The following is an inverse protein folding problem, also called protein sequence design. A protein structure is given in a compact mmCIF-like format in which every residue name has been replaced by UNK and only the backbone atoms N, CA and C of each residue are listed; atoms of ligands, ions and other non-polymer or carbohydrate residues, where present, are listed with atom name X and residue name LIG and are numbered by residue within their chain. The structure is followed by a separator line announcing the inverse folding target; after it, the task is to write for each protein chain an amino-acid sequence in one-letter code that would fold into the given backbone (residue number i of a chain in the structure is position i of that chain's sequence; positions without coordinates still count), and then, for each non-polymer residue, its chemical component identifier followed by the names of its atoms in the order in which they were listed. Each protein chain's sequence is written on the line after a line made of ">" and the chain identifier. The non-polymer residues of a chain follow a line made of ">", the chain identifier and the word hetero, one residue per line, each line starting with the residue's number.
data_IF_686394210428
#
_entry.id   IF_686394210428
#
_cell.length_a   1.000
_cell.length_b   1.000
_cell.length_c   1.000
_cell.angle_alpha   90.00
_cell.angle_beta   90.00
_cell.angle_gamma   90.00
#
_symmetry.space_group_name_H-M   'P 1'
#
loop_
_entity.id
_entity.type
_entity.pdbx_description
1 polymer ?
#
# COMPACT_ATOMS: atom_id res chain seq x y z
N UNK A 1 21.79 0.55 -5.63
CA UNK A 1 22.01 1.83 -5.96
C UNK A 1 21.42 2.43 -7.08
N UNK A 2 19.96 3.11 -7.53
CA UNK A 2 19.94 3.68 -8.12
C UNK A 2 19.87 5.13 -7.97
N UNK A 3 20.36 5.74 -8.97
CA UNK A 3 20.71 7.46 -9.08
C UNK A 3 19.37 7.78 -8.55
N UNK A 4 19.42 9.07 -7.53
CA UNK A 4 17.97 9.60 -8.01
C UNK A 4 19.03 10.93 -8.55
N UNK A 5 18.17 11.97 -9.24
CA UNK A 5 18.97 12.99 -10.05
C UNK A 5 18.97 13.82 -8.91
N UNK A 6 20.16 14.71 -8.45
CA UNK A 6 19.98 15.92 -7.88
C UNK A 6 19.96 16.77 -8.45
N UNK A 7 19.17 18.07 -8.30
CA UNK A 7 18.98 19.32 -8.68
C UNK A 7 19.92 20.25 -7.98
N UNK A 8 19.96 21.79 -8.08
CA UNK A 8 21.28 22.37 -8.43
C UNK A 8 21.02 23.28 -6.64
N UNK A 9 20.12 23.12 -5.97
CA UNK A 9 20.54 22.77 -4.30
C UNK A 9 19.63 21.88 -3.85
N UNK A 10 20.68 20.92 -2.98
CA UNK A 10 20.51 19.67 -2.46
C UNK A 10 18.81 19.62 -1.87
N UNK A 11 17.57 19.89 -2.16
CA UNK A 11 16.67 19.56 -2.06
C UNK A 11 16.06 18.45 -2.74
N UNK A 12 15.73 17.44 -2.34
CA UNK A 12 15.21 16.03 -2.97
C UNK A 12 13.46 16.90 -3.62
N UNK A 13 12.93 16.30 -4.43
CA UNK A 13 11.60 16.36 -5.27
C UNK A 13 10.91 15.80 -4.05
N UNK A 14 10.99 15.23 -3.69
CA UNK A 14 9.91 14.57 -2.50
C UNK A 14 9.45 15.41 -1.03
N UNK A 15 11.09 16.07 -0.83
CA UNK A 15 10.93 17.21 0.32
C UNK A 15 10.03 18.60 -0.32
N UNK A 16 10.04 18.60 -1.48
CA UNK A 16 9.33 20.02 -2.28
C UNK A 16 7.69 19.24 -1.98
N UNK A 17 7.57 18.58 -2.04
CA UNK A 17 5.88 18.04 -2.41
C UNK A 17 5.37 18.50 -0.52
N UNK A 18 6.04 17.96 0.36
CA UNK A 18 5.50 18.10 1.47
C UNK A 18 5.12 19.77 1.90
N UNK A 19 6.06 20.44 0.90
CA UNK A 19 6.11 22.39 1.62
C UNK A 19 5.00 22.67 0.84
N UNK A 20 4.68 22.05 -0.44
CA UNK A 20 3.86 22.42 -1.40
C UNK A 20 2.41 22.19 -1.00
N UNK A 21 2.16 21.26 -0.50
CA UNK A 21 0.71 20.39 -0.13
C UNK A 21 0.73 21.81 1.58
N UNK A 22 1.76 21.77 2.59
CA UNK A 22 1.14 22.68 3.31
C UNK A 22 1.24 23.91 2.99
N UNK A 23 2.02 24.74 2.40
CA UNK A 23 1.56 26.15 1.16
C UNK A 23 0.16 25.69 0.71
N UNK A 24 -0.60 25.34 -0.16
CA UNK A 24 -1.91 25.11 -0.42
C UNK A 24 -3.02 24.90 0.54
N UNK A 25 -2.45 24.16 2.05
CA UNK A 25 -3.26 23.88 2.68
C UNK A 25 -3.52 25.42 3.37
N UNK A 26 -2.69 26.45 3.80
CA UNK A 26 -2.64 27.53 4.47
C UNK A 26 -3.09 28.35 3.08
N UNK A 27 -3.07 28.65 1.63
CA UNK A 27 -3.71 29.33 0.76
C UNK A 27 -5.23 28.88 0.94
N UNK A 28 -5.41 27.45 1.24
CA UNK A 28 -6.87 26.81 0.90
C UNK A 28 -7.83 27.64 2.64
N UNK A 29 -7.26 27.61 3.57
CA UNK A 29 -7.27 28.50 4.54
C UNK A 29 -8.03 29.46 4.52
N UNK A 30 -6.91 30.39 3.50
CA UNK A 30 -7.55 31.88 3.61
C UNK A 30 -8.80 32.49 2.48
N UNK A 31 -8.33 31.45 1.37
CA UNK A 31 -9.04 31.54 0.17
C UNK A 31 -10.61 30.87 -0.23
N UNK A 32 -10.45 29.52 0.69
CA UNK A 32 -11.05 28.18 0.23
C UNK A 32 -11.22 27.86 -0.77
N UNK A 33 -10.18 27.91 -1.67
CA UNK A 33 -9.95 27.85 -3.36
C UNK A 33 -8.83 26.65 -3.05
N UNK A 34 -8.86 25.25 -3.96
CA UNK A 34 -8.26 24.51 -4.39
C UNK A 34 -7.77 24.82 -5.58
N UNK A 35 -6.37 24.00 -5.54
CA UNK A 35 -5.04 24.06 -6.19
C UNK A 35 -6.12 23.85 -7.85
N UNK A 36 -5.39 24.84 -8.58
CA UNK A 36 -6.10 24.66 -10.10
C UNK A 36 -6.20 23.69 -10.78
N UNK A 37 -4.97 23.31 -10.46
CA UNK A 37 -4.55 21.74 -11.25
C UNK A 37 -4.81 20.68 -10.57
N UNK A 38 -5.58 20.54 -9.48
CA UNK A 38 -5.78 19.53 -8.68
C UNK A 38 -6.89 18.42 -9.49
N UNK A 39 -7.69 19.33 -9.85
CA UNK A 39 -8.90 18.77 -10.81
C UNK A 39 -8.48 17.63 -12.22
N UNK A 40 -7.40 17.96 -12.36
CA UNK A 40 -6.69 16.89 -13.56
C UNK A 40 -6.68 15.93 -13.32
N UNK A 41 -5.85 15.51 -11.74
CA UNK A 41 -5.65 14.18 -11.49
C UNK A 41 -6.76 13.65 -10.41
N UNK A 42 -7.52 14.21 -10.34
CA UNK A 42 -8.63 13.94 -9.42
C UNK A 42 -10.19 13.54 -9.72
N UNK A 43 -10.53 12.32 -9.78
CA UNK A 43 -11.96 12.02 -10.62
C UNK A 43 -13.15 12.80 -9.75
N UNK A 44 -13.10 13.02 -8.19
CA UNK A 44 -14.37 14.15 -7.47
C UNK A 44 -14.29 15.62 -8.53
N UNK A 45 -15.65 16.14 -8.19
CA UNK A 45 -15.96 17.77 -8.42
C UNK A 45 -15.00 19.10 -7.90
N UNK A 46 -14.89 19.86 -8.08
CA UNK A 46 -14.78 20.61 -7.34
C UNK A 46 -14.65 20.60 -6.23
N UNK A 47 -16.30 20.77 -5.46
CA UNK A 47 -17.12 21.25 -4.60
C UNK A 47 -16.65 19.96 -3.60
N UNK A 48 -16.33 18.61 -3.89
CA UNK A 48 -15.94 17.19 -3.18
C UNK A 48 -14.65 17.90 -3.03
N UNK A 49 -13.74 18.11 -3.55
CA UNK A 49 -12.35 18.74 -3.63
C UNK A 49 -11.98 19.80 -2.33
N UNK A 50 -13.05 20.49 -2.47
CA UNK A 50 -13.20 21.48 -1.35
C UNK A 50 -13.30 21.17 0.07
N UNK A 51 -14.44 20.53 0.13
CA UNK A 51 -14.82 19.76 1.69
C UNK A 51 -13.49 18.87 2.06
N UNK A 52 -13.11 18.06 1.17
CA UNK A 52 -11.83 16.96 2.20
C UNK A 52 -10.94 17.73 1.90
N UNK A 53 -10.46 18.92 1.25
CA UNK A 53 -9.25 19.90 1.73
C UNK A 53 -9.86 20.53 2.84
N UNK A 54 -10.87 20.61 2.92
CA UNK A 54 -10.92 21.16 4.82
C UNK A 54 -11.02 19.83 5.77
N UNK A 55 -11.46 18.35 5.48
CA UNK A 55 -10.84 17.78 6.63
C UNK A 55 -9.51 17.86 6.59
N UNK A 56 -9.06 17.55 5.22
CA UNK A 56 -7.33 17.57 5.79
C UNK A 56 -6.48 18.35 6.15
N UNK A 57 -6.59 19.88 5.99
CA UNK A 57 -6.74 20.60 6.93
C UNK A 57 -6.77 21.15 8.29
N UNK A 58 -8.09 20.50 8.73
CA UNK A 58 -8.05 20.20 10.28
C UNK A 58 -7.41 18.76 10.66
N UNK A 59 -7.03 17.54 10.04
CA UNK A 59 -6.29 16.47 10.30
C UNK A 59 -5.06 17.07 10.39
N UNK A 60 -4.47 18.17 9.37
CA UNK A 60 -3.23 19.05 9.43
C UNK A 60 -2.52 19.25 10.41
N UNK A 61 -3.68 20.38 11.28
CA UNK A 61 -3.84 21.22 12.44
C UNK A 61 -3.58 20.17 13.54
N UNK A 62 -4.46 18.97 13.82
CA UNK A 62 -4.50 17.98 15.08
C UNK A 62 -2.95 17.54 14.99
N UNK A 63 -2.62 16.96 13.89
CA UNK A 63 -0.85 16.38 13.53
C UNK A 63 0.05 17.62 14.56
N UNK A 64 0.17 17.02 15.61
CA UNK A 64 1.21 17.55 16.70
C UNK A 64 2.79 16.35 16.80
N UNK A 65 3.75 16.74 16.08
CA UNK A 65 4.22 17.63 15.01
C UNK A 65 3.76 17.73 13.71
N UNK A 66 3.28 18.68 13.56
CA UNK A 66 3.49 18.67 11.55
C UNK A 66 4.58 17.71 10.92
N UNK A 67 3.32 16.70 9.62
CA UNK A 67 4.01 16.36 9.54
C UNK A 67 5.94 16.72 8.45
N UNK A 68 6.56 16.45 8.65
CA UNK A 68 7.95 16.52 7.84
C UNK A 68 8.36 16.37 7.02
N UNK A 69 8.03 14.81 7.12
CA UNK A 69 8.43 13.96 6.23
C UNK A 69 7.42 13.24 4.88
N UNK A 70 7.77 13.24 3.48
CA UNK A 70 6.74 12.70 2.45
C UNK A 70 6.06 11.58 3.04
N UNK A 71 6.15 10.78 3.89
CA UNK A 71 6.02 9.52 4.14
C UNK A 71 4.86 9.94 5.24
N UNK A 72 5.10 10.81 6.36
CA UNK A 72 4.25 11.26 7.41
C UNK A 72 2.82 11.79 6.52
N UNK A 73 3.39 12.73 6.01
CA UNK A 73 2.00 13.72 4.69
C UNK A 73 1.22 13.12 3.99
N UNK A 74 1.98 11.32 3.11
CA UNK A 74 1.03 10.96 2.88
C UNK A 74 -0.23 9.73 3.62
N UNK A 75 0.75 8.89 4.63
CA UNK A 75 -0.20 8.33 5.35
C UNK A 75 -1.41 9.50 6.31
N UNK A 76 -1.04 11.07 6.80
CA UNK A 76 -2.05 11.38 7.04
C UNK A 76 -2.85 12.02 5.47
N UNK A 77 -2.71 11.95 4.83
CA UNK A 77 -3.41 12.18 3.75
C UNK A 77 -4.32 10.64 3.01
N UNK A 78 -4.03 9.55 3.41
CA UNK A 78 -4.43 8.23 3.38
C UNK A 78 -5.19 7.66 4.51
N UNK A 79 -4.86 8.51 5.93
CA UNK A 79 -5.78 8.24 6.66
C UNK A 79 -6.98 8.97 6.83
N UNK A 80 -7.02 10.48 6.62
CA UNK A 80 -8.28 11.21 6.38
C UNK A 80 -8.85 11.10 5.33
N UNK A 81 -8.17 10.75 4.17
CA UNK A 81 -9.04 10.17 3.01
C UNK A 81 -9.44 8.85 3.17
N UNK A 82 -9.54 7.94 3.91
CA UNK A 82 -9.77 6.74 3.75
C UNK A 82 -11.19 5.94 3.50
N UNK A 83 -12.20 6.97 3.53
CA UNK A 83 -13.44 7.01 3.31
C UNK A 83 -13.85 7.43 1.73
N UNK A 84 -13.08 8.06 1.17
CA UNK A 84 -13.02 8.63 -0.18
C UNK A 84 -12.60 7.62 -0.90
N UNK A 85 -12.67 8.01 -2.46
CA UNK A 85 -12.38 7.13 -3.74
C UNK A 85 -10.71 6.98 -4.24
N UNK A 86 -10.42 5.82 -3.99
CA UNK A 86 -8.93 5.88 -3.82
C UNK A 86 -7.95 6.54 -5.48
N UNK A 87 -8.89 6.80 -6.55
CA UNK A 87 -8.55 7.40 -7.50
C UNK A 87 -7.97 8.60 -7.14
N UNK A 88 -8.94 8.96 -6.24
CA UNK A 88 -8.76 10.92 -5.88
C UNK A 88 -7.59 10.91 -4.86
N UNK A 89 -7.18 9.85 -3.81
CA UNK A 89 -6.35 9.63 -2.87
C UNK A 89 -5.15 9.50 -3.53
N UNK A 90 -4.86 8.57 -4.84
CA UNK A 90 -3.48 8.57 -5.42
C UNK A 90 -3.55 9.65 -6.59
N UNK A 91 -4.51 10.13 -7.01
CA UNK A 91 -4.30 11.34 -7.82
C UNK A 91 -3.42 12.76 -7.00
N UNK A 92 -4.31 13.05 -5.49
CA UNK A 92 -3.71 14.14 -4.48
C UNK A 92 -2.04 13.68 -4.41
N UNK A 93 -1.73 12.14 -4.04
CA UNK A 93 -0.41 11.87 -3.93
C UNK A 93 0.87 11.64 -5.24
N UNK A 94 0.09 11.40 -6.14
CA UNK A 94 0.73 12.03 -7.45
C UNK A 94 1.07 13.96 -7.84
N UNK A 95 -0.20 14.67 -7.24
CA UNK A 95 0.13 15.58 -7.80
C UNK A 95 0.92 16.62 -6.54
N UNK A 96 1.39 15.81 -5.64
CA UNK A 96 2.52 16.63 -4.69
C UNK A 96 3.71 15.74 -4.91
N UNK A 97 3.43 14.41 -5.53
CA UNK A 97 5.22 13.73 -5.62
C UNK A 97 4.90 12.88 -4.39
N UNK A 98 4.21 12.56 -3.54
CA UNK A 98 4.08 12.06 -2.32
C UNK A 98 3.98 10.73 -2.67
N UNK A 99 5.11 9.83 -1.87
CA UNK A 99 4.82 8.34 -2.19
C UNK A 99 3.88 7.32 -1.98
N UNK A 100 3.38 6.92 -3.18
CA UNK A 100 2.03 6.14 -3.18
C UNK A 100 1.87 4.80 -1.89
N UNK A 101 0.70 4.45 -1.66
CA UNK A 101 0.03 3.89 -0.72
C UNK A 101 0.97 2.03 -1.43
N UNK A 102 1.18 1.61 -2.13
CA UNK A 102 1.86 0.84 -2.61
C UNK A 102 3.42 0.85 -2.17
N UNK A 103 4.31 1.71 -2.46
CA UNK A 103 5.26 2.24 -2.34
C UNK A 103 5.23 2.61 -0.79
N UNK A 104 4.70 3.23 0.32
CA UNK A 104 4.30 2.84 1.61
C UNK A 104 4.57 1.91 2.37
N UNK A 105 3.79 0.45 1.67
CA UNK A 105 4.22 -0.74 2.91
C UNK A 105 5.74 -1.21 2.57
N UNK A 106 6.39 -0.75 1.67
CA UNK A 106 7.78 -1.12 1.71
C UNK A 106 8.56 -0.73 3.21
N UNK A 107 8.21 0.83 3.60
CA UNK A 107 8.83 1.45 4.85
C UNK A 107 7.98 1.71 6.11
N UNK A 108 7.81 0.80 6.48
CA UNK A 108 7.23 -0.08 7.54
C UNK A 108 7.84 -1.23 8.22
N UNK A 109 8.88 -2.00 7.69
CA UNK A 109 10.29 -2.66 8.06
C UNK A 109 11.19 -1.23 8.25
N UNK A 110 11.06 -1.24 9.78
CA UNK A 110 12.72 -0.56 9.99
C UNK A 110 13.43 -1.60 10.00
N UNK A 111 14.39 -1.42 8.33
CA UNK A 111 15.54 -2.40 8.13
C UNK A 111 16.40 -1.85 9.00
N UNK A 112 16.56 -2.82 9.82
CA UNK A 112 18.15 -2.99 10.91
C UNK A 112 19.17 -2.25 9.65
N UNK A 113 19.32 -1.38 9.68
CA UNK A 113 21.03 -0.86 9.34
C UNK A 113 21.95 -1.79 10.07
N UNK A 114 22.34 -2.42 9.05
CA UNK A 114 22.81 -4.00 8.93
C UNK A 114 22.61 -4.85 10.01
N UNK A 115 22.35 -6.08 8.92
CA UNK A 115 22.50 -7.40 9.48
C UNK A 115 22.83 -7.73 10.84
N UNK A 116 22.93 -8.73 11.91
CA UNK A 116 23.63 -8.62 12.70
C UNK A 116 24.78 -9.76 12.36
N UNK A 117 26.08 -9.39 12.79
CA UNK A 117 27.00 -10.57 12.43
C UNK A 117 27.13 -11.76 12.83
N UNK A 118 26.96 -12.52 11.63
CA UNK A 118 26.96 -14.07 11.58
C UNK A 118 25.08 -14.43 10.97
N UNK A 119 24.56 -13.67 10.70
CA UNK A 119 23.78 -14.20 9.57
C UNK A 119 23.83 -14.83 8.64
N UNK A 120 23.96 -15.97 8.02
CA UNK A 120 24.00 -16.54 7.09
C UNK A 120 23.18 -16.16 5.53
N UNK A 121 21.61 -16.33 6.27
CA UNK A 121 20.54 -16.49 5.37
C UNK A 121 19.19 -15.41 6.16
N UNK A 122 18.48 -14.59 4.72
CA UNK A 122 17.51 -13.96 5.41
C UNK A 122 15.91 -14.23 4.13
N UNK A 123 15.23 -14.52 5.19
CA UNK A 123 13.79 -14.83 4.68
C UNK A 123 12.80 -13.93 4.66
N UNK A 124 12.78 -13.38 3.53
CA UNK A 124 11.35 -12.77 3.56
C UNK A 124 9.95 -13.40 3.46
N UNK A 125 9.18 -13.07 3.87
CA UNK A 125 7.90 -13.20 4.79
C UNK A 125 6.82 -12.66 4.45
N UNK A 126 5.47 -13.14 3.61
CA UNK A 126 4.37 -12.58 3.77
C UNK A 126 3.77 -12.01 5.26
N UNK A 127 3.34 -10.87 6.01
CA UNK A 127 2.83 -10.60 6.99
C UNK A 127 1.86 -11.99 7.67
N UNK A 128 2.48 -12.68 8.93
CA UNK A 128 2.45 -13.21 9.86
C UNK A 128 1.10 -13.03 10.15
N UNK A 129 -0.15 -13.51 10.73
CA UNK A 129 -1.46 -13.49 11.13
C UNK A 129 -1.05 -14.04 12.41
N UNK A 130 -1.27 -13.06 13.73
CA UNK A 130 -0.70 -13.67 14.96
C UNK A 130 -1.78 -14.72 15.28
N UNK A 131 -3.07 -15.25 14.61
CA UNK A 131 -3.56 -16.07 15.23
C UNK A 131 -3.37 -17.26 14.54
N UNK A 132 -2.92 -17.37 13.39
CA UNK A 132 -2.03 -18.10 12.87
C UNK A 132 -0.72 -18.67 13.68
N UNK A 133 -0.31 -18.07 14.40
CA UNK A 133 0.92 -18.30 15.65
C UNK A 133 0.90 -19.58 16.50
N UNK A 134 1.03 -20.86 16.50
CA UNK A 134 0.81 -21.82 17.42
C UNK A 134 1.92 -21.85 17.76
N UNK A 135 1.96 -22.19 19.73
CA UNK A 135 2.83 -22.61 20.13
C UNK A 135 3.32 -23.56 19.88
N UNK A 136 4.81 -24.11 19.43
CA UNK A 136 5.62 -24.97 19.27
C UNK A 136 7.03 -25.06 18.31
N UNK A 137 7.72 -26.10 18.20
CA UNK A 137 8.53 -26.32 17.23
C UNK A 137 8.02 -26.37 15.58
N UNK A 138 7.28 -25.30 15.44
CA UNK A 138 6.78 -25.69 14.04
C UNK A 138 6.71 -24.13 12.74
N UNK A 139 7.28 -23.87 12.31
CA UNK A 139 7.25 -22.81 10.91
C UNK A 139 5.84 -23.02 9.82
N UNK A 140 5.42 -21.81 9.92
CA UNK A 140 4.56 -21.72 8.45
C UNK A 140 5.32 -20.76 7.35
N UNK A 141 5.81 -21.40 6.14
CA UNK A 141 6.54 -21.04 5.21
C UNK A 141 5.41 -20.98 3.87
N UNK A 142 5.21 -19.72 3.14
CA UNK A 142 4.58 -19.81 2.01
C UNK A 142 5.15 -19.64 0.96
N UNK A 143 5.19 -20.76 0.06
CA UNK A 143 5.88 -20.28 -1.63
C UNK A 143 4.90 -20.19 -2.94
N UNK A 144 5.59 -19.14 -3.33
CA UNK A 144 4.94 -18.71 -4.67
C UNK A 144 5.18 -19.18 -5.97
N UNK A 145 5.93 -20.89 -6.17
CA UNK A 145 6.48 -21.83 -7.08
C UNK A 145 4.92 -22.37 -7.47
N UNK A 146 4.50 -22.00 -8.25
CA UNK A 146 3.35 -22.87 -8.73
C UNK A 146 3.33 -23.66 -10.18
N UNK A 147 2.94 -24.53 -10.46
CA UNK A 147 2.46 -25.35 -11.93
C UNK A 147 1.85 -24.45 -12.77
N UNK A 148 1.84 -24.44 -14.25
CA UNK A 148 0.87 -23.58 -14.98
C UNK A 148 -0.37 -23.31 -14.93
N UNK A 149 -0.53 -24.83 -14.54
CA UNK A 149 -2.59 -25.38 -14.22
C UNK A 149 -2.70 -23.85 -13.47
N UNK A 150 -2.32 -24.09 -12.22
CA UNK A 150 -2.90 -23.34 -10.90
C UNK A 150 -2.72 -21.96 -11.12
N UNK A 151 -1.78 -21.17 -11.98
CA UNK A 151 -1.75 -19.66 -12.29
C UNK A 151 -2.53 -19.47 -13.20
N UNK A 152 -2.88 -20.54 -14.10
CA UNK A 152 -3.86 -20.14 -15.60
C UNK A 152 -5.50 -20.50 -14.56
N UNK A 153 -5.67 -21.17 -13.76
CA UNK A 153 -7.14 -21.50 -12.69
C UNK A 153 -7.25 -19.77 -11.99
N UNK A 154 -6.11 -19.07 -11.46
CA UNK A 154 -6.23 -18.17 -10.79
C UNK A 154 -6.51 -17.02 -11.65
N UNK A 155 -6.00 -16.89 -12.75
CA UNK A 155 -6.29 -15.96 -13.56
C UNK A 155 -7.62 -16.13 -14.53
N UNK A 156 -8.17 -17.12 -14.61
CA UNK A 156 -8.98 -17.21 -15.07
C UNK A 156 -10.08 -17.03 -13.76
N UNK A 157 -10.59 -17.57 -12.83
CA UNK A 157 -10.69 -16.90 -11.21
C UNK A 157 -11.04 -15.35 -11.36
N UNK A 158 -9.89 -14.62 -11.31
CA UNK A 158 -9.89 -13.29 -11.52
C UNK A 158 -10.83 -12.53 -12.60
N UNK A 159 -10.81 -13.31 -13.68
CA UNK A 159 -11.70 -13.06 -15.13
C UNK A 159 -13.25 -13.42 -14.59
N UNK A 160 -13.44 -14.25 -14.07
CA UNK A 160 -14.71 -14.51 -13.57
C UNK A 160 -15.68 -13.41 -12.49
N UNK A 161 -14.34 -12.90 -11.71
CA UNK A 161 -14.79 -12.15 -10.49
C UNK A 161 -14.95 -11.08 -11.02
N UNK A 162 -14.19 -10.32 -12.20
CA UNK A 162 -14.30 -9.40 -13.04
C UNK A 162 -16.46 -9.57 -13.41
N UNK A 163 -16.60 -10.08 -14.02
CA UNK A 163 -17.44 -9.79 -14.86
C UNK A 163 -18.56 -11.02 -13.69
N UNK A 164 -18.98 -10.69 -12.28
CA UNK A 164 -19.77 -11.33 -11.44
C UNK A 164 -20.15 -12.45 -11.69
N UNK A 165 -19.19 -13.55 -12.27
CA UNK A 165 -19.46 -14.88 -12.20
C UNK A 165 -19.05 -15.94 -11.27
N UNK A 166 -20.22 -16.21 -10.22
CA UNK A 166 -19.65 -16.50 -8.69
C UNK A 166 -19.64 -18.05 -8.95
N UNK A 167 -20.09 -18.13 -9.66
CA UNK A 167 -20.37 -20.13 -10.06
C UNK A 167 -18.93 -20.15 -10.41
N UNK A 168 -18.90 -19.66 -11.61
CA UNK A 168 -17.46 -20.14 -11.86
C UNK A 168 -16.36 -19.97 -11.22
N UNK A 169 -16.48 -18.67 -10.67
CA UNK A 169 -14.95 -18.44 -9.87
C UNK A 169 -14.75 -19.34 -8.72
N UNK A 170 -16.04 -19.85 -7.70
CA UNK A 170 -15.93 -20.67 -7.04
C UNK A 170 -15.51 -21.94 -7.21
N UNK A 171 -15.74 -22.59 -8.24
CA UNK A 171 -15.42 -23.64 -8.91
C UNK A 171 -14.02 -23.95 -9.28
N UNK A 172 -13.52 -22.53 -9.97
CA UNK A 172 -11.99 -22.61 -9.96
C UNK A 172 -11.41 -22.60 -8.78
N UNK A 173 -12.16 -22.02 -7.44
CA UNK A 173 -11.50 -21.51 -6.36
C UNK A 173 -11.39 -22.68 -5.59
N UNK A 174 -12.10 -24.13 -5.70
CA UNK A 174 -12.00 -25.45 -5.23
C UNK A 174 -10.92 -26.04 -6.05
N UNK A 175 -10.71 -25.75 -7.22
CA UNK A 175 -9.76 -26.39 -7.87
C UNK A 175 -7.89 -26.41 -7.50
N UNK A 176 -8.04 -24.74 -7.40
CA UNK A 176 -6.92 -24.33 -6.90
C UNK A 176 -6.64 -25.23 -5.38
N UNK A 177 -7.24 -25.51 -4.65
CA UNK A 177 -7.72 -25.86 -3.08
C UNK A 177 -7.16 -27.05 -3.07
N UNK A 178 -7.84 -27.97 -3.89
CA UNK A 178 -7.43 -29.22 -4.27
C UNK A 178 -5.76 -29.89 -4.72
N UNK A 179 -5.55 -28.77 -5.87
CA UNK A 179 -4.27 -28.94 -6.21
C UNK A 179 -3.26 -28.49 -4.81
N UNK A 180 -3.48 -28.17 -3.53
CA UNK A 180 -3.00 -27.98 -2.27
C UNK A 180 -2.46 -25.99 -2.38
N UNK A 181 -2.76 -25.51 -3.02
CA UNK A 181 -2.80 -24.49 -3.13
C UNK A 181 -3.50 -23.26 -2.41
N UNK A 182 -3.25 -22.17 -1.92
CA UNK A 182 -4.53 -21.08 -1.35
C UNK A 182 -4.18 -19.65 -1.77
N UNK A 183 -5.24 -18.97 -2.01
CA UNK A 183 -5.11 -17.29 -2.42
C UNK A 183 -5.66 -16.93 -1.12
N UNK A 184 -4.26 -16.43 -0.93
CA UNK A 184 -4.10 -15.31 0.66
C UNK A 184 -4.68 -13.72 0.47
N UNK A 185 -5.87 -13.49 0.70
CA UNK A 185 -6.16 -11.83 0.82
C UNK A 185 -5.40 -11.23 1.74
N UNK A 186 -4.63 -9.83 1.35
CA UNK A 186 -3.89 -9.28 2.12
C UNK A 186 -4.59 -8.22 2.84
N UNK A 187 -4.21 -7.47 3.24
CA UNK A 187 -4.73 -6.11 4.18
C UNK A 187 -4.78 -4.94 3.72
N UNK A 188 -4.34 -5.03 2.36
CA UNK A 188 -4.60 -3.66 1.16
C UNK A 188 -5.21 -4.01 0.01
N UNK A 189 -6.04 -5.38 0.15
CA UNK A 189 -6.86 -6.00 -1.34
C UNK A 189 -5.89 -6.89 -2.12
N UNK A 190 -5.18 -7.02 -1.99
CA UNK A 190 -4.13 -8.05 -2.80
C UNK A 190 -4.83 -9.39 -2.08
N UNK A 191 -4.32 -10.30 -3.38
CA UNK A 191 -4.59 -11.70 -3.49
C UNK A 191 -3.33 -12.31 -4.30
N UNK A 192 -2.75 -12.53 -2.97
CA UNK A 192 -1.64 -13.52 -3.40
C UNK A 192 -1.82 -14.96 -3.65
N UNK A 193 -1.51 -15.55 -4.62
CA UNK A 193 -1.50 -17.44 -4.31
C UNK A 193 -0.50 -17.69 -3.88
N UNK A 194 -0.41 -18.94 -2.67
CA UNK A 194 0.65 -18.93 -2.05
C UNK A 194 0.60 -21.30 -1.71
N UNK A 195 1.24 -21.75 -1.93
CA UNK A 195 1.34 -22.93 -1.36
C UNK A 195 1.50 -22.73 0.56
N UNK A 196 0.92 -23.54 1.22
CA UNK A 196 1.50 -23.40 2.88
C UNK A 196 2.23 -24.62 3.07
N UNK A 197 3.11 -24.32 3.61
CA UNK A 197 4.52 -25.62 3.70
C UNK A 197 4.00 -25.71 5.44
N UNK A 198 4.14 -26.65 6.21
CA UNK A 198 4.34 -26.42 7.31
C UNK A 198 5.82 -27.59 8.19
N UNK A 199 6.55 -26.62 8.38
CA UNK A 199 8.34 -27.41 8.55
C UNK A 199 8.22 -27.53 9.75
N UNK A 200 8.50 -28.27 10.72
CA UNK A 200 8.93 -29.03 12.32
C UNK A 200 10.41 -28.85 12.06
N UNK A 201 11.11 -28.06 13.29
CA UNK A 201 12.26 -27.73 13.78
C UNK A 201 12.54 -29.18 14.54
N UNK A 202 13.50 -29.71 14.47
CA UNK A 202 14.03 -30.96 15.02
C UNK A 202 15.13 -30.11 15.82
N UNK A 203 15.16 -30.48 17.52
CA UNK A 203 16.35 -29.76 18.47
C UNK A 203 17.62 -30.47 17.74
#
# INVERSE_FOLDING_TARGET
>A
MGNVPLGPHGVSVSTVGVSALAHDLFNFEITSQVPAGLSSHVVSSRQAQANWYGELLEAWKVAKPPPRTPEEASRLIINTLKWHQEADVEGLLAFYGLPLPHTLVETSVEVPASLPHGVQFQFQTLPVDPKAVADGDTISVYSCSFPQDVQIAAVERSDARAVRDNARADALHQTIINSGYRVIHLQNGEEVLARKYRIRLRK
#
